data_IF_315922120623
#
_entry.id   IF_315922120623
#
_cell.length_a   1.000
_cell.length_b   1.000
_cell.length_c   1.000
_cell.angle_alpha   90.00
_cell.angle_beta   90.00
_cell.angle_gamma   90.00
#
_symmetry.space_group_name_H-M   'P 1'
#
loop_
_entity.id
_entity.type
_entity.pdbx_description
1 polymer ?
#
# COMPACT_ATOMS: atom_id res chain seq x y z
N UNK A 1 34.31 8.47 17.46
CA UNK A 1 33.78 7.32 16.57
C UNK A 1 32.53 6.67 17.33
N UNK A 2 31.79 7.09 17.15
CA UNK A 2 30.23 6.01 17.59
C UNK A 2 30.14 5.25 16.93
N UNK A 3 30.06 3.62 16.88
CA UNK A 3 30.22 2.45 16.51
C UNK A 3 28.27 2.80 17.33
N UNK A 4 27.18 2.43 16.17
CA UNK A 4 25.76 2.48 16.52
C UNK A 4 25.60 0.53 16.56
N UNK A 5 24.87 -0.28 17.11
CA UNK A 5 24.53 -1.22 18.10
C UNK A 5 23.51 -1.73 16.62
N UNK A 6 23.17 -3.18 16.50
CA UNK A 6 22.48 -3.65 15.18
C UNK A 6 21.12 -3.73 15.45
N UNK A 7 20.42 -3.32 16.45
CA UNK A 7 18.89 -3.70 17.22
C UNK A 7 17.99 -2.45 16.89
N UNK A 8 19.07 -1.52 16.62
CA UNK A 8 18.06 -0.76 15.69
C UNK A 8 17.62 -0.76 14.21
N UNK A 9 16.79 -1.43 13.90
CA UNK A 9 16.01 -1.99 12.96
C UNK A 9 16.53 -1.08 11.53
N UNK A 10 17.36 -1.80 10.55
CA UNK A 10 17.36 -1.99 9.40
C UNK A 10 17.71 -0.39 8.70
N UNK A 11 18.72 0.39 8.38
CA UNK A 11 19.29 1.24 7.45
C UNK A 11 18.52 0.86 6.00
N UNK A 12 17.60 0.79 5.81
CA UNK A 12 17.05 1.17 4.10
C UNK A 12 17.81 2.19 3.61
N UNK A 13 18.76 0.92 2.73
CA UNK A 13 19.80 1.44 1.41
C UNK A 13 19.13 2.72 0.86
N UNK A 14 19.74 3.58 0.77
CA UNK A 14 19.52 4.91 0.22
C UNK A 14 19.19 5.10 -1.05
N UNK A 15 18.76 4.42 -1.84
CA UNK A 15 18.19 4.89 -3.01
C UNK A 15 17.38 5.82 -3.49
N UNK A 16 17.30 6.93 -4.20
CA UNK A 16 16.56 8.09 -4.16
C UNK A 16 14.98 7.61 -4.60
N UNK A 17 14.35 7.70 -3.60
CA UNK A 17 12.57 7.40 -4.03
C UNK A 17 11.84 8.60 -4.12
N UNK A 18 11.15 8.25 -5.14
CA UNK A 18 9.79 9.26 -5.66
C UNK A 18 9.27 9.43 -4.28
N UNK A 19 9.50 9.20 -3.10
CA UNK A 19 8.44 9.26 -1.85
C UNK A 19 9.26 8.57 -0.86
N UNK A 20 9.16 8.82 0.41
CA UNK A 20 9.23 8.70 1.97
C UNK A 20 8.51 7.59 2.05
N UNK A 21 8.42 6.98 1.41
CA UNK A 21 7.90 5.27 1.79
C UNK A 21 8.67 4.00 2.65
N UNK A 22 7.91 3.85 3.54
CA UNK A 22 8.04 2.70 4.32
C UNK A 22 9.16 1.32 3.75
N UNK A 23 7.33 0.79 3.16
CA UNK A 23 7.43 -0.38 2.63
C UNK A 23 8.06 -0.50 1.18
N UNK A 24 8.55 0.54 0.47
CA UNK A 24 9.01 0.44 -1.10
C UNK A 24 10.68 0.70 -0.96
N UNK A 25 10.94 -1.06 -1.22
CA UNK A 25 12.35 -1.56 -1.28
C UNK A 25 13.10 -1.12 -2.35
N UNK A 26 12.53 -0.96 -3.82
CA UNK A 26 13.27 -0.58 -4.88
C UNK A 26 12.17 0.32 -5.72
N UNK A 27 12.25 1.55 -6.01
CA UNK A 27 11.63 2.77 -6.57
C UNK A 27 11.55 2.70 -7.97
N UNK A 28 11.14 2.12 -8.44
CA UNK A 28 10.72 1.83 -10.30
C UNK A 28 10.44 3.20 -10.87
N UNK A 29 10.27 4.69 -9.97
CA UNK A 29 9.63 6.00 -10.73
C UNK A 29 8.21 5.74 -11.34
N UNK A 30 7.45 4.90 -11.08
CA UNK A 30 6.45 4.77 -11.72
C UNK A 30 5.36 5.93 -11.44
N UNK A 31 4.25 6.43 -12.78
CA UNK A 31 3.35 7.03 -12.54
C UNK A 31 2.32 7.13 -10.97
N UNK A 32 1.80 8.43 -10.68
CA UNK A 32 0.95 8.27 -9.34
C UNK A 32 -0.27 7.27 -9.36
N UNK A 33 -0.70 7.10 -10.21
CA UNK A 33 -1.86 6.34 -11.25
C UNK A 33 -1.09 4.46 -10.73
N UNK A 34 0.00 4.55 -10.82
CA UNK A 34 0.32 2.83 -10.26
C UNK A 34 1.24 2.86 -8.90
N UNK A 35 1.53 3.90 -8.14
CA UNK A 35 2.70 4.13 -7.00
C UNK A 35 1.80 3.06 -5.86
N UNK A 36 0.67 2.66 -6.15
CA UNK A 36 0.18 2.46 -4.75
C UNK A 36 1.02 1.39 -4.18
N UNK A 37 2.08 0.89 -3.70
CA UNK A 37 3.04 0.97 -3.05
C UNK A 37 3.31 2.20 -2.35
N UNK A 38 3.84 2.85 -2.94
CA UNK A 38 4.36 4.50 -2.32
C UNK A 38 3.00 5.44 -1.71
N UNK A 39 2.06 4.99 -2.26
CA UNK A 39 0.79 6.06 -2.12
C UNK A 39 -0.11 5.11 -1.11
N UNK A 40 0.18 3.97 -0.51
CA UNK A 40 -0.74 3.40 0.37
C UNK A 40 -0.56 4.59 1.81
N UNK A 41 -1.87 5.21 1.83
CA UNK A 41 -1.75 6.43 2.83
C UNK A 41 -1.64 4.92 4.11
N UNK A 42 -0.90 5.77 4.92
CA UNK A 42 -0.79 5.21 6.60
C UNK A 42 -2.00 5.67 7.15
N UNK A 43 -2.69 4.35 7.29
CA UNK A 43 -4.40 4.51 8.00
C UNK A 43 -5.11 4.30 6.74
N UNK A 44 -4.53 3.35 5.33
CA UNK A 44 -5.63 2.58 4.67
C UNK A 44 -5.87 1.25 5.09
N UNK A 45 -6.36 1.43 6.03
CA UNK A 45 -6.97 -0.02 6.54
C UNK A 45 -7.96 -0.27 5.62
N UNK A 46 -8.13 -0.68 4.79
CA UNK A 46 -9.04 -1.13 4.06
C UNK A 46 -9.04 -2.90 4.47
N UNK A 47 -10.27 -2.68 5.75
CA UNK A 47 -10.49 -4.22 6.31
C UNK A 47 -10.68 -4.96 5.06
N UNK A 48 -9.87 -5.99 5.35
CA UNK A 48 -9.64 -7.14 4.11
C UNK A 48 -10.97 -7.87 4.69
N UNK A 49 -12.12 -7.72 3.56
CA UNK A 49 -13.16 -8.29 3.60
C UNK A 49 -13.36 -9.86 4.07
N UNK A 50 -14.21 -10.26 4.71
CA UNK A 50 -14.34 -11.74 4.20
C UNK A 50 -14.70 -12.29 3.25
N UNK A 51 -14.59 -13.42 2.85
CA UNK A 51 -15.45 -13.95 1.61
C UNK A 51 -16.98 -14.19 1.31
N UNK A 52 -17.81 -13.84 2.54
CA UNK A 52 -19.25 -13.90 2.61
C UNK A 52 -19.18 -12.07 2.17
N UNK A 53 -18.17 -10.90 2.82
CA UNK A 53 -18.43 -10.22 2.64
C UNK A 53 -17.93 -9.46 1.41
N UNK A 54 -17.12 -9.91 0.85
CA UNK A 54 -17.16 -9.73 -0.38
C UNK A 54 -17.99 -10.41 -1.58
N UNK A 55 -18.83 -11.43 -1.68
CA UNK A 55 -19.78 -12.04 -2.28
C UNK A 55 -20.83 -10.58 -2.22
N UNK A 56 -21.03 -10.35 -0.56
CA UNK A 56 -22.31 -9.07 -0.78
C UNK A 56 -22.35 -8.09 -1.29
N UNK A 57 -20.72 -7.22 -1.41
CA UNK A 57 -20.54 -6.43 -1.93
C UNK A 57 -20.49 -6.22 -3.45
N UNK A 58 -20.47 -7.70 -4.39
CA UNK A 58 -20.12 -8.04 -5.27
C UNK A 58 -21.54 -7.83 -6.11
N UNK A 59 -22.39 -8.56 -4.97
CA UNK A 59 -24.05 -8.60 -5.70
C UNK A 59 -24.64 -7.17 -5.72
N UNK A 60 -24.26 -6.01 -4.46
CA UNK A 60 -24.79 -4.93 -4.48
C UNK A 60 -24.39 -3.77 -5.39
N UNK A 61 -22.98 -3.86 -6.20
CA UNK A 61 -22.64 -3.02 -6.75
C UNK A 61 -23.34 -3.70 -8.27
N UNK A 62 -23.55 -4.74 -8.67
CA UNK A 62 -24.06 -5.53 -9.53
C UNK A 62 -25.56 -5.40 -9.73
N UNK A 63 -26.70 -5.18 -8.89
CA UNK A 63 -27.98 -5.06 -8.88
C UNK A 63 -27.73 -3.55 -8.06
N UNK A 64 -26.88 -2.42 -8.70
CA UNK A 64 -27.62 -1.56 -9.16
C UNK A 64 -27.25 -1.26 -10.41
N UNK A 65 -26.34 -1.62 -11.08
CA UNK A 65 -25.96 -1.41 -12.43
C UNK A 65 -27.22 -1.52 -13.58
N UNK A 66 -27.92 -2.69 -12.93
CA UNK A 66 -28.99 -3.85 -13.49
C UNK A 66 -30.64 -2.60 -14.02
N UNK A 67 -30.80 -1.45 -13.14
CA UNK A 67 -31.80 -0.48 -13.19
C UNK A 67 -31.61 0.48 -13.94
N UNK A 68 -31.06 0.54 -15.17
CA UNK A 68 -30.58 1.68 -16.27
C UNK A 68 -30.79 1.09 -17.38
#
# INVERSE_FOLDING_TARGET
MKIRPVWAGWVVTEAPKKHPCPDCLCCQWCSDSRCGMCLRQRGCTRKKLSLQEQIALYEKINKSESRE
#
